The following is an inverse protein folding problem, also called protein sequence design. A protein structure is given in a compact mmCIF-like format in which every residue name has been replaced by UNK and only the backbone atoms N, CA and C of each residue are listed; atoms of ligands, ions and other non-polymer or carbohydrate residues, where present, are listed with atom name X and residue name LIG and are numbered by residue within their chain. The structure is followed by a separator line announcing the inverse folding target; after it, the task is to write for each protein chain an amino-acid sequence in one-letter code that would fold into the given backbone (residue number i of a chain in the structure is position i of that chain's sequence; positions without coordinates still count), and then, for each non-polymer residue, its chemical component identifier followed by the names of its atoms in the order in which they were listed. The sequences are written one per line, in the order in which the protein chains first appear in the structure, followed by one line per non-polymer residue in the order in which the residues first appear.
data_IF_826077101044
#
_entry.id   IF_826077101044
#
_cell.length_a   1.000
_cell.length_b   1.000
_cell.length_c   1.000
_cell.angle_alpha   90.00
_cell.angle_beta   90.00
_cell.angle_gamma   90.00
#
_symmetry.space_group_name_H-M   'P 1'
#
loop_
_entity.id
_entity.type
_entity.pdbx_description
1 polymer ?
#
# COMPACT_ATOMS: atom_id res chain seq x y z
N UNK A 1 12.73 -4.75 30.18
CA UNK A 1 11.54 -5.67 30.84
C UNK A 1 11.01 -6.31 29.35
N UNK A 2 11.53 -8.06 29.15
CA UNK A 2 11.12 -8.25 27.75
C UNK A 2 10.34 -9.54 27.92
N UNK A 3 9.06 -9.07 27.30
CA UNK A 3 7.62 -9.58 27.02
C UNK A 3 8.19 -11.07 25.69
N UNK A 4 8.70 -12.19 26.30
CA UNK A 4 9.34 -13.46 25.75
C UNK A 4 7.95 -13.31 24.30
N UNK A 5 7.97 -13.27 22.94
CA UNK A 5 7.51 -14.02 21.85
C UNK A 5 7.90 -15.25 21.88
N UNK A 6 6.48 -15.94 22.69
CA UNK A 6 6.95 -17.86 22.32
C UNK A 6 7.25 -17.75 20.99
N UNK A 7 7.92 -19.00 20.80
CA UNK A 7 8.42 -19.82 19.71
C UNK A 7 6.81 -20.62 18.88
N UNK A 8 6.84 -20.39 17.52
CA UNK A 8 5.49 -20.74 16.82
C UNK A 8 5.68 -22.49 16.81
N UNK A 9 6.83 -23.45 17.22
CA UNK A 9 6.89 -24.69 16.67
C UNK A 9 6.26 -25.29 18.63
N UNK A 10 5.53 -24.46 19.36
CA UNK A 10 5.11 -25.14 20.53
C UNK A 10 3.59 -25.38 20.59
N UNK A 11 2.72 -24.83 20.16
CA UNK A 11 1.68 -24.33 19.93
C UNK A 11 0.81 -25.98 19.08
N UNK A 12 0.75 -26.98 19.84
CA UNK A 12 -0.25 -28.25 19.07
C UNK A 12 -1.30 -28.78 19.92
N UNK A 13 -3.04 -27.72 19.38
CA UNK A 13 -3.81 -28.59 19.00
C UNK A 13 -4.86 -27.82 18.09
N UNK A 14 -4.59 -28.43 17.16
CA UNK A 14 -4.87 -27.82 15.80
C UNK A 14 -6.46 -27.85 16.02
N UNK A 15 -7.49 -28.29 16.63
CA UNK A 15 -8.79 -28.16 15.90
C UNK A 15 -9.25 -27.46 14.73
N UNK A 16 -9.34 -28.75 13.74
CA UNK A 16 -9.88 -28.12 12.35
C UNK A 16 -11.48 -27.24 12.66
N UNK A 17 -11.13 -26.36 11.50
CA UNK A 17 -12.36 -25.57 11.32
C UNK A 17 -13.63 -26.43 10.88
N UNK A 18 -15.02 -26.26 10.70
CA UNK A 18 -15.72 -26.84 10.10
C UNK A 18 -15.56 -27.59 8.94
N UNK A 19 -14.45 -27.12 8.22
CA UNK A 19 -14.51 -27.16 6.55
C UNK A 19 -13.02 -28.10 6.45
N UNK A 20 -12.60 -28.28 7.80
CA UNK A 20 -11.18 -29.38 8.23
C UNK A 20 -9.87 -28.49 8.01
N UNK A 21 -10.14 -27.02 7.75
CA UNK A 21 -8.82 -26.14 8.01
C UNK A 21 -8.48 -25.87 9.19
N UNK A 22 -7.17 -25.84 9.27
CA UNK A 22 -5.92 -25.85 10.77
C UNK A 22 -6.32 -23.75 10.60
N UNK A 23 -6.98 -23.53 11.78
CA UNK A 23 -6.91 -21.82 11.83
C UNK A 23 -5.18 -21.46 12.30
N UNK A 24 -4.74 -20.50 11.13
CA UNK A 24 -3.08 -19.80 11.41
C UNK A 24 -3.94 -18.48 11.42
N UNK A 25 -2.96 -17.88 11.87
CA UNK A 25 -2.93 -16.05 11.42
C UNK A 25 -2.99 -15.70 9.87
N UNK A 26 -1.93 -16.20 9.33
CA UNK A 26 -2.44 -16.02 7.94
C UNK A 26 -2.98 -16.44 7.04
N UNK A 27 -4.01 -17.51 7.03
CA UNK A 27 -5.27 -17.75 6.85
C UNK A 27 -6.45 -16.65 7.71
N UNK A 28 -6.39 -16.52 8.70
CA UNK A 28 -7.40 -15.27 9.00
C UNK A 28 -7.34 -14.33 8.52
N UNK A 29 -5.76 -13.71 8.20
CA UNK A 29 -5.43 -12.51 7.26
C UNK A 29 -5.78 -12.45 6.07
N UNK A 30 -5.59 -13.74 4.99
CA UNK A 30 -6.19 -14.11 4.29
C UNK A 30 -7.59 -13.97 3.50
N UNK A 31 -8.33 -14.36 4.77
CA UNK A 31 -9.59 -14.61 4.58
C UNK A 31 -10.27 -12.68 4.85
N UNK A 32 -9.54 -11.99 5.77
CA UNK A 32 -10.04 -10.95 5.84
C UNK A 32 -9.94 -9.83 4.84
N UNK A 33 -8.46 -9.84 4.19
CA UNK A 33 -8.06 -9.07 2.94
C UNK A 33 -9.17 -9.70 1.66
N UNK A 34 -9.60 -11.15 1.46
CA UNK A 34 -10.89 -11.12 0.47
C UNK A 34 -12.18 -10.84 0.91
N UNK A 35 -12.77 -10.84 2.32
CA UNK A 35 -14.00 -9.99 2.83
C UNK A 35 -14.11 -8.48 2.71
N UNK A 36 -12.72 -7.81 2.41
CA UNK A 36 -13.00 -6.43 2.31
C UNK A 36 -12.88 -6.16 0.84
N UNK A 37 -11.93 -7.00 0.31
CA UNK A 37 -12.03 -6.54 -1.52
C UNK A 37 -13.17 -7.24 -2.09
N UNK A 38 -14.30 -8.07 -1.36
CA UNK A 38 -15.83 -8.34 -1.60
C UNK A 38 -16.91 -7.22 -1.16
N UNK A 39 -16.42 -6.67 0.11
CA UNK A 39 -17.85 -6.59 1.06
C UNK A 39 -17.72 -4.82 1.51
N UNK A 40 -16.25 -4.06 1.31
CA UNK A 40 -15.96 -3.08 2.22
C UNK A 40 -15.46 -3.67 3.21
N UNK A 41 -14.36 -2.29 3.55
CA UNK A 41 -13.85 -2.26 4.76
C UNK A 41 -14.67 -2.38 6.03
N UNK A 42 -15.99 -1.44 5.83
CA UNK A 42 -17.32 -1.56 6.80
C UNK A 42 -17.36 -3.31 7.06
N UNK A 43 -17.35 -4.11 6.08
CA UNK A 43 -18.22 -5.18 6.42
C UNK A 43 -17.54 -6.05 7.07
N UNK A 44 -16.45 -5.78 7.73
CA UNK A 44 -15.17 -6.49 8.01
C UNK A 44 -15.85 -6.47 9.63
N UNK A 45 -16.30 -7.87 10.30
CA UNK A 45 -16.29 -8.31 11.65
C UNK A 45 -15.93 -9.34 11.71
N UNK A 46 -15.55 -9.55 13.33
CA UNK A 46 -15.08 -11.01 14.03
C UNK A 46 -15.86 -11.94 13.68
N UNK A 47 -17.63 -11.53 13.32
CA UNK A 47 -18.52 -12.87 13.63
C UNK A 47 -18.49 -12.91 12.13
N UNK A 48 -18.29 -12.02 11.58
CA UNK A 48 -18.48 -12.69 9.61
C UNK A 48 -17.35 -13.17 9.11
N UNK A 49 -15.80 -12.67 9.93
CA UNK A 49 -14.91 -13.40 9.85
C UNK A 49 -14.91 -14.87 10.10
N UNK A 50 -15.01 -15.13 11.25
CA UNK A 50 -15.75 -16.17 12.25
C UNK A 50 -16.41 -17.21 10.90
N UNK A 51 -17.29 -16.99 10.90
CA UNK A 51 -18.46 -17.55 9.83
C UNK A 51 -17.50 -17.73 8.25
N UNK A 52 -16.93 -16.98 7.69
CA UNK A 52 -15.99 -17.17 6.27
C UNK A 52 -15.74 -18.21 7.12
N UNK A 53 -14.51 -18.46 8.01
CA UNK A 53 -13.36 -19.57 8.42
C UNK A 53 -14.38 -21.03 8.98
N UNK A 54 -15.61 -20.91 9.40
CA UNK A 54 -15.67 -22.08 9.69
C UNK A 54 -15.70 -22.07 10.94
N UNK A 55 -15.17 -20.96 12.23
CA UNK A 55 -14.78 -20.88 13.06
C UNK A 55 -15.97 -20.07 14.09
N UNK A 56 -15.61 -20.51 15.52
CA UNK A 56 -15.88 -19.50 16.10
C UNK A 56 -15.58 -18.31 16.49
N UNK A 57 -16.23 -17.13 16.64
CA UNK A 57 -15.71 -15.91 16.53
C UNK A 57 -14.45 -15.70 17.71
N UNK A 58 -14.61 -16.17 18.73
CA UNK A 58 -13.66 -16.01 19.70
C UNK A 58 -12.88 -16.72 19.61
N UNK A 59 -12.67 -17.74 18.75
CA UNK A 59 -11.53 -18.21 18.17
C UNK A 59 -10.03 -17.43 17.67
N UNK A 60 -10.70 -16.40 17.31
CA UNK A 60 -9.92 -15.34 16.48
C UNK A 60 -9.17 -14.47 17.32
N UNK A 61 -10.02 -14.16 18.36
CA UNK A 61 -9.00 -13.80 19.61
C UNK A 61 -7.82 -14.24 20.16
N UNK A 62 -7.69 -15.67 19.98
CA UNK A 62 -6.44 -16.08 19.97
C UNK A 62 -5.22 -16.06 19.20
N UNK A 63 -5.52 -15.45 18.26
CA UNK A 63 -4.52 -14.67 17.55
C UNK A 63 -4.48 -13.14 17.63
N UNK A 64 -5.43 -12.30 17.89
CA UNK A 64 -5.69 -11.19 17.69
C UNK A 64 -6.24 -10.67 18.72
N UNK A 65 -5.89 -9.47 20.06
CA UNK A 65 -6.51 -9.34 21.10
C UNK A 65 -7.64 -8.24 20.72
N UNK A 66 -7.50 -7.90 19.36
CA UNK A 66 -9.28 -7.27 19.50
C UNK A 66 -9.31 -6.79 17.31
N UNK A 67 -10.06 -6.29 17.08
CA UNK A 67 -10.23 -5.96 15.74
C UNK A 67 -9.04 -4.91 14.94
N UNK A 68 -8.68 -3.93 16.11
CA UNK A 68 -7.82 -3.52 15.30
C UNK A 68 -6.39 -3.74 15.23
N UNK A 69 -5.55 -5.01 15.86
CA UNK A 69 -4.21 -5.78 16.00
C UNK A 69 -4.72 -7.01 14.44
N UNK A 70 -5.78 -6.65 14.26
CA UNK A 70 -6.33 -7.69 13.06
C UNK A 70 -6.05 -6.94 11.89
N UNK A 71 -6.79 -5.60 11.55
CA UNK A 71 -6.61 -4.55 10.63
C UNK A 71 -4.64 -4.34 10.67
N UNK A 72 -4.33 -4.08 11.76
CA UNK A 72 -2.87 -4.00 11.29
C UNK A 72 -1.48 -5.20 10.83
N UNK A 73 -2.63 -6.50 10.87
CA UNK A 73 -1.93 -7.21 10.29
C UNK A 73 -2.43 -7.63 9.23
N UNK A 74 -3.53 -7.10 8.85
CA UNK A 74 -4.28 -7.06 7.27
C UNK A 74 -3.41 -6.00 6.60
N UNK A 75 -3.17 -4.83 7.07
CA UNK A 75 -1.83 -3.56 6.25
C UNK A 75 -0.52 -4.49 6.48
N UNK A 76 -0.23 -5.12 7.68
CA UNK A 76 1.17 -5.79 7.31
C UNK A 76 1.32 -6.51 5.89
N UNK A 77 0.47 -7.49 5.64
CA UNK A 77 0.33 -8.23 4.50
C UNK A 77 0.22 -7.99 3.43
N UNK A 78 -0.35 -6.44 3.21
CA UNK A 78 -0.08 -5.75 1.94
C UNK A 78 1.37 -5.59 1.48
N UNK A 79 2.09 -4.88 3.04
CA UNK A 79 3.52 -4.34 2.61
C UNK A 79 4.10 -5.47 2.49
N UNK A 80 4.16 -7.00 3.35
CA UNK A 80 4.54 -8.18 2.69
C UNK A 80 4.59 -8.36 1.26
N UNK A 81 3.47 -8.62 0.33
CA UNK A 81 3.04 -8.56 -0.62
C UNK A 81 3.68 -7.91 -1.74
N UNK A 82 4.31 -6.20 -1.67
CA UNK A 82 4.73 -5.50 -1.77
C UNK A 82 5.76 -6.02 -2.10
N UNK A 83 6.49 -6.31 -1.26
CA UNK A 83 8.01 -6.71 -0.96
C UNK A 83 8.25 -8.28 -2.24
N UNK A 84 6.99 -8.93 -1.89
CA UNK A 84 7.73 -10.34 -2.44
C UNK A 84 8.07 -10.73 -3.83
N UNK A 85 9.38 -11.56 -3.50
CA UNK A 85 10.25 -11.18 -4.91
C UNK A 85 11.38 -10.43 -5.20
N UNK A 86 11.25 -9.20 -4.14
CA UNK A 86 12.10 -8.59 -4.79
C UNK A 86 13.30 -8.54 -4.01
N UNK A 87 14.17 -8.10 -5.00
CA UNK A 87 15.68 -8.18 -4.50
C UNK A 87 16.81 -7.14 -5.56
N UNK A 88 17.48 -6.47 -4.26
CA UNK A 88 18.22 -5.32 -4.39
C UNK A 88 19.28 -5.66 -5.61
N UNK A 89 19.17 -4.98 -6.71
CA UNK A 89 20.13 -4.64 -7.70
C UNK A 89 21.63 -4.50 -7.39
N UNK A 90 21.56 -3.26 -6.44
CA UNK A 90 22.57 -2.29 -6.50
C UNK A 90 22.31 -1.11 -7.26
N UNK A 91 22.22 -0.55 -7.82
CA UNK A 91 21.23 0.24 -8.75
C UNK A 91 19.96 1.02 -7.64
N UNK A 92 20.38 1.85 -6.59
CA UNK A 92 19.36 2.78 -6.01
C UNK A 92 18.25 3.50 -6.60
N UNK A 93 18.16 4.30 -8.03
CA UNK A 93 17.65 4.32 -8.63
C UNK A 93 16.58 3.51 -8.98
N UNK A 94 16.98 2.47 -9.57
CA UNK A 94 16.13 1.17 -10.17
C UNK A 94 15.69 0.74 -9.11
N UNK A 95 16.22 0.38 -7.73
CA UNK A 95 15.98 -0.21 -6.86
C UNK A 95 14.59 0.53 -6.13
N UNK A 96 14.73 2.07 -6.04
CA UNK A 96 13.31 2.72 -5.18
C UNK A 96 12.27 2.80 -6.24
N UNK A 97 12.66 2.90 -7.75
CA UNK A 97 11.40 2.63 -8.66
C UNK A 97 11.29 1.63 -8.68
N UNK A 98 11.30 0.21 -8.48
CA UNK A 98 10.80 -0.91 -8.48
C UNK A 98 9.92 -1.37 -7.37
N UNK A 99 10.52 -0.32 -5.86
CA UNK A 99 10.04 -0.62 -4.91
C UNK A 99 8.63 0.38 -4.78
N UNK A 100 8.66 1.47 -5.61
CA UNK A 100 7.76 2.17 -5.45
C UNK A 100 6.91 1.94 -6.29
N UNK A 101 6.57 1.59 -7.36
CA UNK A 101 5.71 0.83 -7.77
C UNK A 101 5.42 -0.68 -7.74
N UNK A 102 5.64 -1.70 -6.75
CA UNK A 102 5.26 -2.48 -6.25
C UNK A 102 4.24 -2.13 -5.04
N UNK A 103 5.10 -0.96 -4.28
CA UNK A 103 3.82 -0.32 -3.50
C UNK A 103 2.73 0.30 -3.78
N UNK A 104 2.70 0.78 -4.68
CA UNK A 104 1.53 1.29 -5.39
C UNK A 104 1.09 0.42 -6.01
N UNK A 105 1.10 -0.60 -6.55
CA UNK A 105 0.31 -1.58 -7.33
C UNK A 105 -0.66 -2.34 -6.43
N UNK A 106 0.52 -2.91 -5.60
CA UNK A 106 -0.61 -3.28 -4.22
C UNK A 106 -1.91 -3.22 -3.50
N UNK A 107 -1.25 -1.55 -3.49
CA UNK A 107 -2.50 -0.64 -3.16
C UNK A 107 -3.61 -0.62 -3.90
N UNK A 108 -3.35 -0.79 -5.07
CA UNK A 108 -4.57 -0.40 -6.30
C UNK A 108 -5.23 -2.11 -5.86
N UNK A 109 -4.63 -3.24 -6.08
CA UNK A 109 -5.15 -4.75 -6.22
C UNK A 109 -6.07 -4.58 -4.84
N UNK A 110 -5.85 -3.99 -3.39
CA UNK A 110 -6.74 -3.90 -2.45
C UNK A 110 -7.60 -2.42 -1.86
N UNK A 111 -7.63 -2.22 -2.87
CA UNK A 111 -8.18 -0.47 -2.96
C UNK A 111 -8.98 -0.26 -1.68
N UNK A 112 -9.83 -1.07 -0.90
CA UNK A 112 -10.90 -0.91 0.47
C UNK A 112 -9.98 -1.22 1.72
N UNK A 113 -8.94 -2.47 1.26
CA UNK A 113 -7.94 -2.41 2.10
C UNK A 113 -6.62 -1.40 2.91
N UNK A 114 -5.97 -0.76 1.43
CA UNK A 114 -5.31 0.17 1.00
C UNK A 114 -5.98 1.22 2.12
N UNK A 115 -6.93 1.62 1.82
CA UNK A 115 -7.78 3.11 2.51
C UNK A 115 -7.35 2.89 4.22
N UNK A 116 -7.79 1.55 4.74
CA UNK A 116 -7.59 1.24 5.96
C UNK A 116 -6.79 1.21 6.56
N UNK A 117 -5.18 0.75 5.32
CA UNK A 117 -3.72 0.80 5.84
C UNK A 117 -2.71 1.79 5.75
N UNK A 118 -3.42 2.82 4.91
CA UNK A 118 -2.54 3.95 4.58
C UNK A 118 -1.78 5.19 5.67
N UNK A 119 -2.71 4.88 6.61
CA UNK A 119 -2.66 5.72 7.40
C UNK A 119 -1.83 5.35 8.80
N UNK A 120 -1.58 4.07 9.11
CA UNK A 120 -1.42 3.36 9.82
C UNK A 120 0.40 2.79 10.11
N UNK A 121 0.84 2.96 11.13
CA UNK A 121 2.00 2.10 11.25
C UNK A 121 1.65 0.91 12.03
N UNK A 122 2.39 -0.13 11.57
CA UNK A 122 1.62 -1.36 11.92
C UNK A 122 2.60 -1.89 13.24
N UNK A 123 4.13 -1.84 12.75
CA UNK A 123 4.96 -2.30 13.66
C UNK A 123 5.41 -4.07 13.68
N UNK A 124 5.23 -4.12 12.96
CA UNK A 124 5.12 -5.73 12.62
C UNK A 124 6.36 -6.00 11.25
N UNK A 125 6.18 -7.24 11.00
CA UNK A 125 7.52 -8.11 10.53
C UNK A 125 7.69 -7.24 8.84
N UNK A 126 7.08 -7.35 8.27
CA UNK A 126 7.32 -6.99 6.88
C UNK A 126 6.99 -5.48 6.89
N UNK A 127 6.32 -4.24 7.34
CA UNK A 127 6.61 -3.23 7.66
C UNK A 127 7.98 -2.63 8.47
N UNK A 128 8.38 -2.85 9.50
CA UNK A 128 10.09 -3.41 9.31
C UNK A 128 11.16 -3.59 8.92
N UNK A 129 10.94 -4.47 7.77
CA UNK A 129 11.60 -5.46 6.83
C UNK A 129 11.63 -4.47 5.66
N UNK A 130 10.47 -3.49 5.17
CA UNK A 130 10.11 -2.54 4.25
C UNK A 130 11.22 -1.13 4.84
N UNK A 131 11.11 -0.52 6.12
CA UNK A 131 11.78 0.24 6.35
C UNK A 131 13.77 -0.01 6.66
N UNK A 132 13.95 -1.25 7.27
CA UNK A 132 15.10 -1.44 6.69
C UNK A 132 15.90 -1.66 4.70
N UNK A 133 14.82 -2.30 4.50
CA UNK A 133 15.18 -2.12 2.76
C UNK A 133 15.32 -1.24 2.24
N UNK A 134 14.47 -0.43 2.30
CA UNK A 134 14.85 1.13 1.79
C UNK A 134 15.82 1.95 2.11
N UNK A 135 16.25 1.73 3.46
CA UNK A 135 17.14 3.06 3.92
C UNK A 135 17.97 1.94 4.04
N UNK A 136 18.29 0.54 3.22
CA UNK A 136 19.90 -0.01 3.43
C UNK A 136 19.96 0.16 1.82
N UNK A 137 18.96 0.31 0.76
CA UNK A 137 19.39 1.08 -0.91
C UNK A 137 19.83 2.73 -0.11
N UNK A 138 19.41 3.20 0.18
CA UNK A 138 19.51 4.86 0.47
C UNK A 138 21.44 4.88 1.17
N UNK A 139 20.97 4.25 2.07
CA UNK A 139 22.36 4.15 3.09
C UNK A 139 23.60 3.82 1.81
N UNK A 140 23.53 2.72 1.22
CA UNK A 140 24.41 1.74 0.23
C UNK A 140 24.91 2.65 -0.96
N UNK A 141 24.04 3.60 -1.16
CA UNK A 141 24.15 5.00 -2.37
C UNK A 141 24.72 5.55 -1.90
N UNK A 142 25.33 5.57 -0.52
CA UNK A 142 26.32 6.85 -0.17
C UNK A 142 25.46 8.03 0.37
N UNK A 143 24.11 8.01 0.91
CA UNK A 143 23.44 9.27 0.82
C UNK A 143 23.77 9.43 2.43
N UNK A 144 23.93 10.53 2.97
CA UNK A 144 24.01 10.85 4.73
C UNK A 144 22.93 10.31 5.07
N UNK A 145 23.15 9.40 5.99
CA UNK A 145 22.03 8.96 7.47
C UNK A 145 21.20 10.03 7.50
N UNK A 146 21.13 11.19 7.47
CA UNK A 146 20.05 12.25 7.98
C UNK A 146 19.23 12.57 6.83
N UNK A 147 19.73 12.41 5.55
CA UNK A 147 19.27 12.69 4.12
C UNK A 147 18.42 11.46 3.67
N UNK A 148 19.16 10.50 4.09
CA UNK A 148 18.22 9.03 3.61
C UNK A 148 17.10 8.81 4.54
N UNK A 149 16.92 9.37 5.61
CA UNK A 149 15.94 8.84 6.63
C UNK A 149 14.80 10.27 6.13
N UNK A 150 14.73 11.14 5.41
CA UNK A 150 14.26 12.35 4.71
C UNK A 150 13.75 11.99 3.30
N UNK A 151 14.51 11.36 2.76
CA UNK A 151 13.98 10.91 1.46
C UNK A 151 13.49 9.41 1.60
N UNK A 152 13.48 8.81 2.91
CA UNK A 152 12.92 7.67 3.17
C UNK A 152 11.40 8.11 3.48
N UNK A 153 11.38 9.15 4.01
CA UNK A 153 10.11 9.13 4.30
C UNK A 153 9.05 9.93 3.68
N UNK A 154 9.75 10.95 2.77
CA UNK A 154 8.97 11.20 1.78
C UNK A 154 8.09 10.87 0.68
N UNK A 155 9.43 9.68 0.51
CA UNK A 155 9.22 8.14 -0.73
C UNK A 155 7.65 7.47 -0.19
N UNK A 156 7.77 7.08 0.67
CA UNK A 156 6.60 6.50 1.69
C UNK A 156 5.69 6.69 1.59
N UNK A 157 5.51 8.20 1.63
CA UNK A 157 4.44 9.19 1.82
C UNK A 157 4.03 9.61 1.01
N UNK A 158 4.54 9.53 -0.24
CA UNK A 158 4.50 10.28 -1.81
C UNK A 158 4.10 8.77 -2.31
N UNK A 159 4.13 7.26 -1.72
CA UNK A 159 3.57 6.30 -2.67
C UNK A 159 2.03 6.06 -1.74
N UNK A 160 1.95 6.32 -0.24
CA UNK A 160 0.89 5.77 0.01
C UNK A 160 -0.33 7.44 0.17
N UNK A 161 0.11 8.28 -0.42
CA UNK A 161 -1.10 9.25 -0.62
C UNK A 161 -1.59 8.84 -1.85
N UNK A 162 -0.83 8.94 -3.13
CA UNK A 162 -1.22 8.32 -4.42
C UNK A 162 -1.95 7.01 -4.73
N UNK A 163 -1.50 6.36 -4.11
CA UNK A 163 -2.18 4.84 -3.71
C UNK A 163 -3.35 4.86 -3.03
N UNK A 164 -3.46 5.89 -1.71
CA UNK A 164 -4.71 5.79 -0.78
C UNK A 164 -5.96 6.74 -1.71
N UNK A 165 -5.54 7.94 -2.80
CA UNK A 165 -6.29 8.38 -3.77
C UNK A 165 -6.77 7.35 -4.75
N UNK A 166 -5.80 6.70 -5.34
CA UNK A 166 -6.02 5.74 -6.59
C UNK A 166 -7.25 4.74 -6.40
N UNK A 167 -6.84 3.99 -5.13
CA UNK A 167 -8.07 3.02 -4.04
C UNK A 167 -8.95 3.62 -4.09
N UNK A 168 -8.94 5.24 -3.07
CA UNK A 168 -10.41 5.78 -3.27
C UNK A 168 -11.24 6.07 -4.38
N UNK A 169 -10.76 6.31 -5.61
CA UNK A 169 -10.95 6.07 -6.74
C UNK A 169 -12.07 5.27 -7.45
N UNK A 170 -10.92 3.60 -7.27
CA UNK A 170 -11.51 2.68 -7.92
C UNK A 170 -12.43 1.52 -6.38
N UNK A 171 -12.61 2.49 -5.39
CA UNK A 171 -13.75 2.20 -5.04
C UNK A 171 -15.26 2.61 -4.68
N UNK A 172 -14.99 3.80 -5.40
CA UNK A 172 -16.25 4.39 -5.81
C UNK A 172 -17.07 3.29 -7.09
N UNK A 173 -18.24 3.53 -6.76
CA UNK A 173 -19.37 2.87 -7.29
C UNK A 173 -19.47 3.14 -9.13
N UNK A 174 -19.66 2.11 -10.32
CA UNK A 174 -19.55 2.38 -11.23
C UNK A 174 -19.67 3.90 -12.12
N UNK A 175 -21.60 3.98 -11.57
CA UNK A 175 -22.11 5.43 -11.94
C UNK A 175 -21.23 5.93 -11.83
N UNK A 176 -20.47 6.62 -10.18
CA UNK A 176 -19.62 7.69 -9.80
C UNK A 176 -18.55 7.56 -10.62
N UNK A 177 -17.87 6.74 -10.92
CA UNK A 177 -16.76 6.62 -11.91
C UNK A 177 -16.91 6.84 -13.51
N UNK A 178 -18.02 6.78 -13.78
CA UNK A 178 -18.47 7.42 -15.15
C UNK A 178 -18.86 8.60 -15.20
N UNK A 179 -19.53 8.60 -14.61
CA UNK A 179 -19.52 10.57 -13.86
C UNK A 179 -19.05 11.21 -13.60
N UNK A 180 -18.01 10.63 -13.23
CA UNK A 180 -16.57 11.79 -12.99
C UNK A 180 -15.98 11.71 -14.21
N UNK A 181 -15.48 10.79 -14.98
CA UNK A 181 -15.08 10.84 -16.45
C UNK A 181 -15.80 11.65 -17.44
N UNK A 182 -17.29 12.20 -17.55
CA UNK A 182 -18.05 12.99 -17.52
C UNK A 182 -17.59 14.35 -17.56
N UNK A 183 -17.50 14.57 -16.42
CA UNK A 183 -16.90 15.54 -15.91
C UNK A 183 -16.19 16.79 -16.78
N UNK A 184 -15.05 15.57 -16.91
CA UNK A 184 -13.97 15.99 -17.37
C UNK A 184 -14.14 16.12 -18.75
N UNK A 185 -14.56 15.73 -19.73
CA UNK A 185 -15.34 16.59 -21.04
C UNK A 185 -16.61 17.04 -21.31
N UNK A 186 -17.68 17.30 -20.14
CA UNK A 186 -18.55 18.00 -20.03
C UNK A 186 -18.34 19.34 -19.46
N UNK A 187 -17.46 19.55 -19.01
CA UNK A 187 -17.16 21.04 -18.03
C UNK A 187 -15.71 21.36 -18.78
N UNK A 188 -15.11 20.60 -18.58
CA UNK A 188 -13.49 21.38 -19.09
C UNK A 188 -13.20 21.20 -20.40
N UNK A 189 -13.85 20.25 -21.27
CA UNK A 189 -13.62 20.69 -22.49
C UNK A 189 -14.36 21.27 -23.39
N UNK A 190 -15.24 22.34 -22.93
CA UNK A 190 -16.33 22.87 -22.96
C UNK A 190 -15.75 24.90 -22.56
N UNK A 191 -14.78 24.57 -22.06
CA UNK A 191 -14.36 26.25 -21.53
C UNK A 191 -14.05 26.93 -22.82
N UNK A 192 -13.91 28.26 -22.40
CA UNK A 192 -13.62 29.17 -23.42
C UNK A 192 -11.98 29.29 -23.34
N UNK A 193 -11.25 29.46 -23.94
CA UNK A 193 -10.16 30.09 -24.49
C UNK A 193 -10.65 31.39 -23.67
N UNK A 194 -10.81 32.33 -24.04
CA UNK A 194 -10.65 33.92 -23.11
C UNK A 194 -10.41 33.98 -22.26
N UNK A 195 -11.37 33.10 -21.10
CA UNK A 195 -11.28 32.69 -19.92
C UNK A 195 -10.34 31.52 -19.67
N UNK A 196 -10.35 30.17 -20.21
CA UNK A 196 -9.62 29.17 -19.70
C UNK A 196 -8.65 29.13 -20.32
N UNK A 197 -7.75 30.00 -20.62
CA UNK A 197 -6.62 29.47 -22.23
C UNK A 197 -5.97 28.57 -21.90
N UNK A 198 -5.46 28.12 -20.79
CA UNK A 198 -4.49 26.94 -20.08
C UNK A 198 -5.33 25.77 -20.25
N UNK A 199 -6.50 25.26 -20.46
CA UNK A 199 -7.30 24.33 -19.84
C UNK A 199 -7.91 24.31 -21.23
N UNK A 200 -8.22 24.95 -21.86
CA UNK A 200 -8.78 25.04 -23.43
C UNK A 200 -7.16 24.76 -23.93
N UNK A 201 -6.19 24.86 -24.34
CA UNK A 201 -4.96 24.70 -24.85
C UNK A 201 -4.37 23.39 -24.76
N UNK A 202 -4.84 22.64 -23.42
CA UNK A 202 -4.03 21.26 -22.85
C UNK A 202 -5.00 20.56 -23.29
N UNK A 203 -6.59 20.13 -23.00
CA UNK A 203 -7.53 19.71 -22.56
C UNK A 203 -7.34 18.05 -23.45
N UNK A 204 -7.15 18.04 -24.54
CA UNK A 204 -7.20 16.80 -24.89
C UNK A 204 -5.91 15.71 -24.10
N UNK A 205 -4.70 16.37 -23.68
CA UNK A 205 -3.46 15.85 -23.28
C UNK A 205 -3.86 16.28 -21.46
N UNK A 206 -4.30 16.57 -20.74
CA UNK A 206 -5.32 16.84 -19.83
C UNK A 206 -6.18 15.71 -19.28
N UNK A 207 -7.34 15.61 -20.23
CA UNK A 207 -8.40 14.70 -20.33
C UNK A 207 -7.97 13.12 -20.47
N UNK A 208 -6.70 12.96 -20.92
CA UNK A 208 -6.12 11.49 -21.26
C UNK A 208 -5.08 11.07 -20.20
N UNK A 209 -4.26 12.09 -19.58
CA UNK A 209 -3.76 11.62 -18.57
C UNK A 209 -4.12 11.69 -16.82
N UNK A 210 -5.46 12.20 -16.98
CA UNK A 210 -5.97 12.31 -15.29
C UNK A 210 -6.97 11.11 -15.37
N UNK A 211 -7.08 10.33 -16.41
CA UNK A 211 -7.85 9.11 -15.94
C UNK A 211 -6.45 7.88 -15.63
N UNK A 212 -5.13 8.36 -15.55
CA UNK A 212 -4.66 6.85 -15.06
C UNK A 212 -3.93 8.08 -13.71
N UNK A 213 -3.06 7.19 -13.02
CA UNK A 213 -2.88 7.40 -11.78
C UNK A 213 -1.28 8.36 -12.37
N UNK A 214 -1.26 9.41 -11.53
CA UNK A 214 0.02 10.37 -12.07
C UNK A 214 1.24 9.76 -10.98
N UNK A 215 1.11 8.87 -10.36
CA UNK A 215 2.30 8.58 -9.54
C UNK A 215 3.75 7.79 -10.24
N UNK A 216 3.32 6.77 -11.49
CA UNK A 216 4.68 6.77 -11.69
C UNK A 216 5.76 7.86 -12.28
N UNK A 217 4.45 8.57 -12.81
CA UNK A 217 5.49 10.00 -13.17
C UNK A 217 6.14 10.88 -12.00
N UNK A 218 5.12 11.04 -10.72
CA UNK A 218 5.86 11.56 -9.69
C UNK A 218 6.94 11.16 -9.05
N UNK A 219 6.83 9.22 -9.18
CA UNK A 219 7.85 9.06 -8.57
C UNK A 219 9.14 9.10 -9.29
N UNK A 220 9.09 9.31 -10.79
CA UNK A 220 10.28 9.71 -11.67
C UNK A 220 10.85 11.51 -11.43
N UNK A 221 9.82 11.97 -11.71
CA UNK A 221 10.43 13.24 -10.64
C UNK A 221 10.79 13.60 -9.63
N UNK A 222 10.59 12.64 -8.20
CA UNK A 222 10.88 12.71 -6.98
C UNK A 222 12.46 12.09 -6.97
N UNK A 223 12.77 10.58 -7.91
CA UNK A 223 13.97 9.88 -7.96
C UNK A 223 15.12 10.74 -9.11
N UNK A 224 14.21 12.19 -9.85
CA UNK A 224 15.52 13.15 -10.31
C UNK A 224 16.03 13.96 -9.72
N UNK A 225 15.10 14.59 -8.52
CA UNK A 225 15.41 15.22 -7.75
C UNK A 225 16.19 15.09 -6.21
N UNK A 226 16.25 13.20 -6.17
CA UNK A 226 17.10 12.60 -5.21
C UNK A 226 18.54 12.47 -5.89
N UNK A 227 18.60 12.12 -6.88
CA UNK A 227 19.74 11.79 -7.58
C UNK A 227 20.86 13.21 -7.35
N UNK A 228 20.01 14.43 -7.63
CA UNK A 228 20.42 15.80 -7.00
C UNK A 228 21.47 16.64 -6.24
N UNK A 229 20.87 15.40 -4.95
CA UNK A 229 20.99 15.59 -3.73
C UNK A 229 22.22 14.87 -3.43
N UNK A 230 22.88 13.62 -3.99
CA UNK A 230 23.81 12.71 -4.14
C UNK A 230 24.87 13.76 -3.64
N UNK A 231 25.64 13.21 -2.60
CA UNK A 231 27.05 13.80 -2.91
C UNK A 231 27.65 13.37 -3.94
N UNK A 232 29.08 13.79 -4.31
CA UNK A 232 29.95 13.42 -5.24
C UNK A 232 30.33 12.52 -4.87
N UNK A 233 30.77 11.00 -4.81
CA UNK A 233 30.98 9.78 -4.81
C UNK A 233 32.57 10.15 -4.97
N UNK A 234 33.57 10.15 -3.73
CA UNK A 234 35.00 10.12 -4.12
C UNK A 234 35.05 9.30 -5.68
N UNK A 235 36.50 9.45 -6.43
CA UNK A 235 37.11 8.98 -7.49
C UNK A 235 37.94 7.79 -6.43
N UNK A 236 38.03 6.43 -7.21
CA UNK A 236 38.48 5.52 -7.16
C UNK A 236 40.16 5.57 -6.30
#
# INVERSE_FOLDING_TARGET
MSERVVPEDRRQRRRPTKQGAVLSERLIVETALRLIARHGAEALSVRRLGAALGADPTALYRYFRNTDALLLAVADEIIGRAQEGWTATGDWRTDLRELGLRIHGCYQAYPQAAALAAHRTTGRPYETRAVERILGVLRSAGFPDALAVRIYHAFVDQALAFAAQDAAALALPPAAQEKEAEVWHAVYGRLSPDTHPNIAATFPLLAADMRDSGYPFALELMLGAVAALRPPQPEP
#
